data_IF_137061442796
#
_entry.id   IF_137061442796
#
_cell.length_a   1.000
_cell.length_b   1.000
_cell.length_c   1.000
_cell.angle_alpha   90.00
_cell.angle_beta   90.00
_cell.angle_gamma   90.00
#
_symmetry.space_group_name_H-M   'P 1'
#
loop_
_entity.id
_entity.type
_entity.pdbx_description
1 polymer ?
#
# COMPACT_ATOMS: atom_id res chain seq x y z
N UNK A 1 -35.74 3.99 -20.51
CA UNK A 1 -34.45 5.02 -20.55
C UNK A 1 -33.22 4.48 -19.79
N UNK A 2 -32.54 3.64 -20.35
CA UNK A 2 -31.42 2.70 -19.64
C UNK A 2 -30.08 3.34 -20.24
N UNK A 3 -29.86 4.13 -19.24
CA UNK A 3 -28.51 5.42 -19.19
C UNK A 3 -27.32 4.59 -18.83
N UNK A 4 -26.72 4.07 -19.94
CA UNK A 4 -25.33 2.95 -20.33
C UNK A 4 -24.53 4.11 -20.24
N UNK A 5 -23.70 4.23 -18.68
CA UNK A 5 -22.65 5.16 -18.89
C UNK A 5 -21.89 5.02 -19.60
N UNK A 6 -21.48 5.92 -20.97
CA UNK A 6 -20.12 6.02 -21.46
C UNK A 6 -19.00 6.00 -20.75
N UNK A 7 -18.17 5.46 -20.89
CA UNK A 7 -16.35 5.85 -20.04
C UNK A 7 -15.68 7.17 -20.56
N UNK A 8 -15.57 7.75 -20.24
CA UNK A 8 -14.84 9.13 -19.99
C UNK A 8 -14.21 8.75 -21.42
N UNK A 9 -13.40 8.14 -21.79
CA UNK A 9 -12.19 7.59 -22.54
C UNK A 9 -12.60 8.57 -24.00
N UNK A 10 -13.55 8.87 -24.70
CA UNK A 10 -13.57 9.15 -25.82
C UNK A 10 -12.65 11.04 -26.47
N UNK A 11 -12.32 11.25 -25.42
CA UNK A 11 -11.92 12.64 -25.25
C UNK A 11 -10.26 13.03 -26.04
N UNK A 12 -9.88 11.94 -26.13
CA UNK A 12 -7.81 12.24 -26.43
C UNK A 12 -7.39 12.23 -27.63
N UNK A 13 -8.32 11.43 -28.35
CA UNK A 13 -7.30 11.55 -29.88
C UNK A 13 -6.57 10.04 -30.25
N UNK A 14 -5.61 9.35 -29.24
CA UNK A 14 -5.18 8.52 -28.98
C UNK A 14 -5.47 7.13 -29.28
N UNK A 15 -5.26 6.41 -30.13
CA UNK A 15 -5.43 4.78 -30.73
C UNK A 15 -5.46 4.33 -29.48
N UNK A 16 -7.30 3.61 -28.68
CA UNK A 16 -6.84 3.04 -27.77
C UNK A 16 -6.19 1.82 -27.79
N UNK A 17 -5.15 1.58 -26.88
CA UNK A 17 -4.30 0.66 -27.20
C UNK A 17 -5.28 -0.80 -26.80
N UNK A 18 -5.43 -1.89 -27.22
CA UNK A 18 -6.04 -3.29 -27.53
C UNK A 18 -4.91 -3.99 -27.79
N UNK A 19 -5.15 -5.09 -26.12
CA UNK A 19 -3.66 -6.28 -26.66
C UNK A 19 -3.99 -7.53 -27.48
N UNK A 20 -5.97 -7.57 -27.48
CA UNK A 20 -5.96 -8.10 -28.48
C UNK A 20 -6.26 -8.46 -29.86
N UNK A 21 -6.26 -6.89 -30.57
CA UNK A 21 -6.08 -6.01 -31.54
C UNK A 21 -4.39 -6.30 -32.01
N UNK A 22 -3.32 -6.03 -31.35
CA UNK A 22 -2.26 -6.04 -31.23
C UNK A 22 -1.77 -7.25 -31.52
N UNK A 23 -2.34 -8.43 -30.77
CA UNK A 23 -1.96 -9.93 -31.12
C UNK A 23 -2.33 -10.34 -32.11
N UNK A 24 -3.65 -10.46 -32.78
CA UNK A 24 -4.15 -10.75 -34.07
C UNK A 24 -3.57 -10.27 -35.00
N UNK A 25 -3.12 -8.63 -34.99
CA UNK A 25 -2.27 -8.13 -36.25
C UNK A 25 -0.95 -9.03 -36.12
N UNK A 26 -0.41 -9.26 -34.96
CA UNK A 26 0.62 -9.97 -34.96
C UNK A 26 0.92 -11.37 -35.10
N UNK A 27 -0.47 -12.06 -35.60
CA UNK A 27 -0.34 -13.59 -35.06
C UNK A 27 0.01 -14.31 -36.41
N UNK A 28 0.49 -14.13 -38.05
CA UNK A 28 1.40 -14.31 -38.52
C UNK A 28 2.61 -14.06 -38.67
N UNK A 29 3.11 -13.00 -37.59
CA UNK A 29 4.41 -12.14 -38.37
C UNK A 29 5.85 -13.56 -37.60
N UNK A 30 6.53 -13.37 -38.09
CA UNK A 30 7.76 -13.64 -37.30
C UNK A 30 8.31 -13.10 -35.96
N UNK A 31 8.45 -13.73 -35.16
CA UNK A 31 9.41 -13.52 -34.04
C UNK A 31 9.43 -11.79 -34.02
N UNK A 32 11.02 -11.93 -34.69
CA UNK A 32 11.64 -10.81 -35.04
C UNK A 32 10.80 -9.43 -35.13
N UNK A 33 9.46 -9.45 -36.11
CA UNK A 33 8.58 -8.78 -36.16
C UNK A 33 8.06 -8.30 -35.64
N UNK A 34 7.50 -9.10 -34.51
CA UNK A 34 5.98 -9.06 -34.15
C UNK A 34 6.52 -7.97 -33.04
N UNK A 35 4.98 -7.40 -32.04
CA UNK A 35 5.27 -6.50 -31.30
C UNK A 35 5.53 -7.16 -29.71
N UNK A 36 6.02 -6.76 -28.71
CA UNK A 36 6.25 -6.81 -27.44
C UNK A 36 4.85 -7.59 -26.47
N UNK A 37 3.61 -6.83 -26.95
CA UNK A 37 2.58 -7.34 -26.98
C UNK A 37 2.45 -8.57 -27.50
N UNK A 38 2.13 -8.86 -28.55
CA UNK A 38 2.11 -10.18 -29.55
C UNK A 38 2.74 -11.23 -28.83
N UNK A 39 4.21 -11.20 -28.64
CA UNK A 39 4.90 -12.07 -28.03
C UNK A 39 4.43 -12.52 -27.09
N UNK A 40 4.49 -11.82 -25.64
CA UNK A 40 3.86 -11.81 -24.46
C UNK A 40 2.67 -12.71 -24.38
N UNK A 41 1.87 -12.36 -24.92
CA UNK A 41 0.40 -13.13 -25.08
C UNK A 41 0.83 -14.70 -25.92
N UNK A 42 1.97 -14.62 -27.16
CA UNK A 42 2.03 -15.91 -27.49
C UNK A 42 2.74 -16.57 -26.27
N UNK A 43 3.57 -16.04 -25.55
CA UNK A 43 4.36 -16.71 -24.33
C UNK A 43 3.36 -17.55 -23.29
N UNK A 44 2.24 -16.52 -23.04
CA UNK A 44 0.89 -17.14 -21.98
C UNK A 44 0.37 -18.42 -22.87
N UNK A 45 -0.20 -18.03 -24.03
CA UNK A 45 -0.94 -18.98 -24.90
C UNK A 45 -0.16 -20.18 -25.06
N UNK A 46 1.15 -20.21 -25.46
CA UNK A 46 1.71 -21.59 -25.27
C UNK A 46 2.15 -22.20 -24.06
N UNK A 47 2.61 -21.75 -22.97
CA UNK A 47 2.37 -22.25 -21.74
C UNK A 47 1.34 -22.97 -21.20
N UNK A 48 -0.08 -21.87 -21.21
CA UNK A 48 -1.14 -21.94 -20.59
C UNK A 48 -1.77 -23.21 -21.45
N UNK A 49 -1.14 -23.95 -22.74
CA UNK A 49 -2.18 -24.86 -23.48
C UNK A 49 -1.70 -25.95 -22.78
N UNK A 50 -2.28 -27.37 -22.26
CA UNK A 50 -1.51 -28.35 -21.93
C UNK A 50 -0.90 -28.91 -22.74
N UNK A 51 0.04 -29.52 -22.30
CA UNK A 51 1.55 -29.94 -23.24
C UNK A 51 0.85 -30.69 -24.06
N UNK A 52 0.05 -31.68 -23.52
CA UNK A 52 -0.62 -32.81 -24.60
C UNK A 52 -1.51 -32.27 -26.04
N UNK A 53 -1.55 -31.33 -25.58
CA UNK A 53 -2.81 -30.53 -26.24
C UNK A 53 -1.92 -29.69 -27.46
N UNK A 54 -0.86 -28.83 -27.54
CA UNK A 54 -0.02 -28.48 -27.85
C UNK A 54 0.18 -28.93 -29.45
N UNK A 55 0.33 -27.87 -30.70
CA UNK A 55 0.68 -28.15 -31.80
C UNK A 55 1.60 -27.19 -32.15
N UNK A 56 2.59 -26.19 -31.31
CA UNK A 56 3.40 -25.37 -31.60
C UNK A 56 4.66 -25.99 -30.80
N UNK A 57 5.92 -25.99 -31.42
CA UNK A 57 6.85 -26.75 -30.30
C UNK A 57 7.14 -25.45 -29.20
N UNK A 58 8.21 -26.16 -28.33
CA UNK A 58 9.18 -25.52 -27.32
C UNK A 58 9.72 -24.87 -28.09
N UNK A 59 10.26 -25.02 -28.91
CA UNK A 59 11.44 -24.46 -29.94
C UNK A 59 10.77 -22.64 -30.08
N UNK A 60 9.50 -22.74 -30.53
CA UNK A 60 9.12 -21.45 -31.29
C UNK A 60 8.59 -20.41 -29.71
N UNK A 61 8.47 -20.72 -28.27
CA UNK A 61 8.55 -20.29 -26.94
C UNK A 61 9.94 -19.75 -26.69
N UNK A 62 11.07 -21.43 -26.81
CA UNK A 62 12.31 -20.42 -26.66
C UNK A 62 13.06 -19.08 -27.63
N UNK A 63 12.52 -19.41 -28.87
CA UNK A 63 12.62 -18.46 -29.68
C UNK A 63 11.67 -17.02 -29.79
N UNK A 64 10.67 -16.92 -28.98
CA UNK A 64 9.65 -15.26 -28.46
C UNK A 64 10.85 -15.34 -27.34
N UNK A 65 11.28 -16.05 -26.30
CA UNK A 65 12.22 -15.75 -25.28
C UNK A 65 12.89 -14.96 -25.48
N UNK A 66 13.86 -15.48 -26.61
CA UNK A 66 15.23 -15.20 -26.85
C UNK A 66 14.99 -13.81 -27.72
N UNK A 67 13.82 -13.85 -28.36
CA UNK A 67 13.59 -11.93 -29.03
C UNK A 67 13.25 -11.24 -27.66
N UNK A 68 12.67 -11.04 -27.00
CA UNK A 68 12.33 -10.41 -25.43
C UNK A 68 13.07 -10.19 -24.66
N UNK A 69 14.41 -10.90 -24.34
CA UNK A 69 15.36 -10.52 -24.03
C UNK A 69 16.45 -10.32 -24.37
N UNK A 70 16.39 -10.16 -26.00
CA UNK A 70 17.07 -9.26 -26.65
C UNK A 70 16.60 -7.45 -26.93
N UNK A 71 15.33 -7.48 -26.51
CA UNK A 71 14.59 -6.56 -26.21
C UNK A 71 14.89 -5.50 -24.72
N UNK A 72 15.62 -6.17 -23.93
CA UNK A 72 16.13 -6.14 -22.83
C UNK A 72 14.84 -5.95 -21.92
N UNK A 73 14.00 -6.94 -21.83
CA UNK A 73 12.95 -7.72 -20.82
C UNK A 73 13.31 -8.70 -19.95
N UNK A 74 13.57 -8.84 -19.00
CA UNK A 74 13.88 -9.75 -18.21
C UNK A 74 12.79 -10.60 -18.13
N UNK A 75 12.52 -12.18 -18.84
CA UNK A 75 11.76 -12.72 -19.09
C UNK A 75 11.48 -13.52 -18.06
N UNK A 76 11.95 -13.97 -17.02
CA UNK A 76 12.07 -14.57 -15.99
C UNK A 76 10.86 -14.47 -14.93
N UNK A 77 11.03 -12.90 -14.73
CA UNK A 77 10.63 -12.74 -13.70
C UNK A 77 9.09 -12.37 -13.98
N UNK A 78 9.12 -11.41 -15.65
CA UNK A 78 7.62 -11.65 -16.14
C UNK A 78 7.24 -12.78 -16.72
N UNK A 79 7.43 -14.22 -16.64
CA UNK A 79 6.58 -15.12 -16.69
C UNK A 79 6.11 -15.48 -15.13
N UNK A 80 7.22 -15.71 -14.18
CA UNK A 80 6.48 -15.60 -12.94
C UNK A 80 5.59 -14.86 -12.90
N UNK A 81 5.57 -14.32 -13.03
CA UNK A 81 3.65 -12.83 -12.15
C UNK A 81 2.82 -12.71 -13.54
N UNK A 82 3.35 -12.77 -14.82
CA UNK A 82 2.29 -13.06 -15.85
C UNK A 82 2.02 -13.88 -15.98
N UNK A 83 2.42 -15.23 -16.76
CA UNK A 83 2.30 -16.63 -17.25
C UNK A 83 2.06 -17.92 -16.13
N UNK A 84 2.63 -17.55 -15.03
CA UNK A 84 2.56 -18.60 -14.11
C UNK A 84 1.07 -18.85 -13.38
N UNK A 85 0.41 -17.93 -13.38
CA UNK A 85 -0.74 -17.85 -12.64
C UNK A 85 -1.70 -18.04 -13.64
N UNK A 86 -1.53 -18.05 -14.69
CA UNK A 86 -2.51 -18.01 -15.95
C UNK A 86 -2.44 -19.78 -16.43
N UNK A 87 -1.12 -20.56 -15.76
CA UNK A 87 -1.10 -21.45 -16.17
C UNK A 87 -1.69 -22.47 -15.16
N UNK A 88 -1.78 -21.95 -13.90
CA UNK A 88 -1.97 -22.29 -12.46
C UNK A 88 -3.87 -22.42 -12.58
N UNK A 89 -4.23 -21.59 -12.91
CA UNK A 89 -5.63 -21.61 -13.37
C UNK A 89 -6.26 -22.52 -14.42
N UNK A 90 -5.47 -22.74 -15.37
CA UNK A 90 -6.04 -24.00 -16.27
C UNK A 90 -5.80 -24.97 -16.01
N UNK A 91 -4.87 -25.30 -14.61
CA UNK A 91 -4.25 -26.53 -14.16
C UNK A 91 -5.58 -26.71 -13.58
N UNK A 92 -6.12 -25.73 -12.85
CA UNK A 92 -7.05 -25.96 -11.64
C UNK A 92 -8.72 -25.83 -12.00
N UNK A 93 -8.76 -25.30 -13.20
CA UNK A 93 -9.69 -25.59 -14.11
C UNK A 93 -10.40 -27.13 -14.79
N UNK A 94 -8.83 -27.87 -14.91
CA UNK A 94 -8.57 -29.11 -15.56
C UNK A 94 -8.71 -30.43 -14.52
N UNK A 95 -8.55 -29.53 -13.38
CA UNK A 95 -8.18 -30.88 -11.94
C UNK A 95 -9.00 -31.96 -12.17
N UNK A 96 -10.80 -31.81 -12.58
CA UNK A 96 -11.88 -32.87 -11.95
C UNK A 96 -11.47 -33.76 -12.84
N UNK A 97 -11.21 -33.02 -14.53
CA UNK A 97 -10.86 -33.99 -15.90
C UNK A 97 -10.21 -34.43 -15.90
N UNK A 98 -8.66 -34.44 -14.75
CA UNK A 98 -7.79 -35.16 -14.74
C UNK A 98 -7.86 -36.75 -14.50
N UNK A 99 -7.42 -37.79 -14.61
CA UNK A 99 -7.39 -38.98 -13.68
C UNK A 99 -7.04 -39.04 -12.48
N UNK A 100 -7.48 -40.10 -11.23
CA UNK A 100 -7.15 -40.22 -10.54
C UNK A 100 -5.51 -40.92 -10.07
N UNK A 101 -5.48 -41.07 -11.19
CA UNK A 101 -3.54 -41.39 -11.35
C UNK A 101 -2.18 -39.70 -11.50
N UNK A 102 -3.07 -38.62 -12.00
CA UNK A 102 -2.43 -37.97 -12.53
C UNK A 102 -1.96 -37.47 -10.70
N UNK A 103 -0.84 -36.63 -10.79
CA UNK A 103 -0.20 -36.38 -9.74
C UNK A 103 -0.99 -34.87 -9.39
N UNK A 104 -1.27 -34.06 -10.08
CA UNK A 104 -2.05 -32.49 -9.70
C UNK A 104 -3.23 -33.31 -9.23
N UNK A 105 -3.88 -33.80 -9.66
CA UNK A 105 -5.16 -34.58 -9.22
C UNK A 105 -5.33 -35.17 -7.60
N UNK A 106 -3.98 -35.84 -7.60
CA UNK A 106 -3.83 -36.35 -6.12
C UNK A 106 -3.64 -35.34 -4.85
N UNK A 107 -2.66 -34.16 -5.35
CA UNK A 107 -2.41 -33.08 -4.65
C UNK A 107 -3.77 -31.99 -4.10
N UNK A 108 -4.60 -32.01 -5.39
CA UNK A 108 -6.07 -31.55 -5.16
C UNK A 108 -7.04 -32.30 -4.03
N UNK A 109 -7.14 -33.68 -4.35
CA UNK A 109 -7.78 -34.30 -3.24
C UNK A 109 -7.35 -34.22 -2.19
N UNK A 110 -5.91 -34.26 -2.18
CA UNK A 110 -5.54 -34.26 -0.61
C UNK A 110 -5.66 -32.91 0.40
N UNK A 111 -5.62 -31.66 -0.30
CA UNK A 111 -5.99 -30.23 0.44
C UNK A 111 -7.40 -30.15 0.58
N UNK A 112 -8.41 -30.91 -0.62
CA UNK A 112 -9.64 -30.90 0.24
C UNK A 112 -9.88 -31.31 1.85
N UNK A 113 -8.91 -32.57 1.51
CA UNK A 113 -9.41 -33.27 3.00
C UNK A 113 -8.61 -32.65 3.98
N UNK A 114 -7.96 -31.85 3.91
CA UNK A 114 -7.45 -31.00 5.12
C UNK A 114 -8.00 -29.19 5.34
N UNK A 115 -9.01 -29.00 4.55
CA UNK A 115 -9.37 -27.58 4.90
C UNK A 115 -10.88 -27.62 4.23
N UNK A 116 -11.68 -27.31 5.46
CA UNK A 116 -12.63 -27.75 6.16
C UNK A 116 -14.18 -26.20 4.77
N UNK A 117 -13.52 -25.41 4.25
CA UNK A 117 -14.31 -24.16 4.09
C UNK A 117 -13.91 -24.49 2.33
N UNK A 118 -15.35 -24.78 1.19
CA UNK A 118 -15.26 -25.43 0.06
C UNK A 118 -15.33 -23.92 -0.85
N UNK A 119 -15.51 -22.74 -0.28
CA UNK A 119 -15.75 -21.99 -1.37
C UNK A 119 -14.63 -20.71 -1.28
N UNK A 120 -13.08 -21.17 -1.30
CA UNK A 120 -11.90 -20.76 -1.14
C UNK A 120 -11.12 -21.68 -1.66
N UNK A 121 -11.06 -23.05 -1.65
CA UNK A 121 -10.21 -23.53 -1.77
C UNK A 121 -9.67 -23.70 -3.29
N UNK A 122 -10.29 -23.48 -4.08
CA UNK A 122 -9.93 -23.34 -6.40
C UNK A 122 -8.80 -22.23 -5.68
N UNK A 123 -9.17 -20.80 -5.33
CA UNK A 123 -8.27 -19.46 -5.01
C UNK A 123 -6.76 -20.14 -4.41
N UNK A 124 -6.96 -21.09 -3.10
CA UNK A 124 -5.75 -21.62 -2.43
C UNK A 124 -5.05 -22.00 -3.37
N UNK A 125 -5.11 -23.08 -3.85
CA UNK A 125 -4.50 -24.15 -4.57
C UNK A 125 -3.88 -23.58 -5.80
N UNK A 126 -4.47 -22.99 -6.97
CA UNK A 126 -4.00 -21.70 -7.94
C UNK A 126 -2.97 -20.96 -7.52
N UNK A 127 -3.33 -20.43 -5.80
CA UNK A 127 -2.14 -19.96 -5.44
C UNK A 127 -0.60 -20.59 -5.60
N UNK A 128 -1.03 -21.86 -4.60
CA UNK A 128 0.14 -22.85 -4.77
C UNK A 128 1.02 -23.62 -5.95
N UNK A 129 -0.32 -24.05 -6.57
CA UNK A 129 0.20 -23.73 -8.14
C UNK A 129 1.30 -23.05 -8.70
N UNK A 130 1.09 -21.63 -8.52
CA UNK A 130 1.49 -20.43 -9.38
C UNK A 130 2.90 -20.62 -8.48
N UNK A 131 2.72 -20.24 -7.07
CA UNK A 131 4.07 -20.37 -6.44
C UNK A 131 5.37 -21.69 -6.86
N UNK A 132 4.72 -22.83 -7.36
CA UNK A 132 5.60 -23.83 -7.89
C UNK A 132 6.15 -23.33 -9.14
N UNK A 133 5.12 -23.59 -9.77
CA UNK A 133 5.33 -22.50 -10.97
C UNK A 133 6.62 -21.35 -11.33
N UNK A 134 6.33 -20.63 -10.66
CA UNK A 134 7.36 -19.70 -10.56
C UNK A 134 8.57 -19.93 -10.56
N UNK A 135 9.04 -21.01 -9.62
CA UNK A 135 10.18 -21.29 -9.19
C UNK A 135 10.84 -22.38 -10.50
N UNK A 136 9.91 -23.42 -10.85
CA UNK A 136 10.17 -23.70 -12.51
C UNK A 136 10.95 -23.30 -13.37
N UNK A 137 10.09 -21.69 -13.07
CA UNK A 137 10.79 -20.82 -13.87
C UNK A 137 12.07 -20.49 -14.29
N UNK A 138 12.45 -20.59 -13.39
CA UNK A 138 14.01 -20.33 -12.51
C UNK A 138 14.91 -21.61 -12.74
N UNK A 139 14.15 -22.42 -12.57
CA UNK A 139 14.94 -24.01 -12.54
C UNK A 139 15.44 -25.33 -12.99
N UNK A 140 13.87 -24.95 -13.49
CA UNK A 140 13.91 -25.95 -15.03
C UNK A 140 12.26 -25.51 -15.83
N UNK A 141 12.91 -24.94 -17.01
CA UNK A 141 11.94 -23.92 -17.32
C UNK A 141 11.50 -25.33 -17.98
N UNK A 142 11.73 -26.50 -18.54
CA UNK A 142 11.16 -27.60 -19.64
C UNK A 142 9.93 -28.36 -18.15
N UNK A 143 10.43 -28.34 -17.45
CA UNK A 143 9.53 -28.83 -16.32
C UNK A 143 8.59 -27.51 -15.98
N UNK A 144 8.49 -26.25 -15.97
CA UNK A 144 7.77 -25.45 -16.09
C UNK A 144 6.64 -25.68 -17.65
N UNK A 145 7.21 -25.95 -18.51
CA UNK A 145 6.52 -26.20 -20.01
C UNK A 145 5.80 -27.23 -20.18
N UNK A 146 6.40 -28.29 -18.96
CA UNK A 146 5.55 -29.83 -18.80
C UNK A 146 4.29 -29.77 -17.87
N UNK A 147 4.40 -28.68 -17.23
CA UNK A 147 3.39 -28.61 -16.08
C UNK A 147 3.75 -30.07 -15.07
N UNK A 148 5.31 -29.94 -14.99
CA UNK A 148 5.69 -31.10 -14.25
C UNK A 148 5.28 -30.52 -12.33
N UNK A 149 4.18 -31.74 -11.63
CA UNK A 149 4.07 -31.25 -10.65
C UNK A 149 4.66 -31.69 -9.67
N UNK A 150 4.84 -30.71 -8.58
CA UNK A 150 5.88 -31.12 -7.33
C UNK A 150 5.65 -32.32 -6.25
N UNK A 151 6.35 -32.58 -5.73
CA UNK A 151 6.57 -33.73 -4.53
C UNK A 151 5.31 -32.83 -3.67
N UNK A 152 4.28 -34.19 -2.78
CA UNK A 152 3.46 -33.36 -1.81
C UNK A 152 4.07 -32.65 -0.94
N UNK A 153 4.83 -33.11 -0.28
CA UNK A 153 5.62 -32.59 0.92
C UNK A 153 6.51 -31.40 0.09
N UNK A 154 7.31 -30.95 -0.78
CA UNK A 154 7.38 -29.48 -1.42
C UNK A 154 6.17 -29.08 -1.34
N UNK A 155 5.09 -29.18 -2.00
CA UNK A 155 4.03 -28.19 -2.14
C UNK A 155 3.32 -27.64 -0.89
N UNK A 156 3.16 -28.81 -0.27
CA UNK A 156 2.58 -28.25 1.40
C UNK A 156 2.75 -27.37 1.77
N UNK A 157 4.43 -26.83 1.67
CA UNK A 157 5.45 -26.25 2.51
C UNK A 157 6.34 -24.99 1.54
N UNK A 158 5.84 -24.32 0.08
CA UNK A 158 6.31 -23.98 -0.69
C UNK A 158 6.05 -21.88 0.75
N UNK A 159 7.19 -21.22 0.05
CA UNK A 159 7.24 -20.73 0.57
C UNK A 159 6.70 -19.85 -0.58
N UNK A 160 5.92 -18.46 -0.28
CA UNK A 160 5.71 -16.98 -1.06
C UNK A 160 7.12 -16.68 -2.02
N UNK A 161 7.08 -16.48 -2.70
CA UNK A 161 7.62 -15.59 -3.87
C UNK A 161 7.85 -14.49 -3.46
N UNK A 162 9.03 -13.17 -3.85
CA UNK A 162 8.72 -11.87 -3.56
C UNK A 162 8.22 -11.16 -4.08
N UNK A 163 7.59 -9.96 -3.94
CA UNK A 163 7.66 -9.36 -4.96
C UNK A 163 8.34 -8.95 -6.12
N UNK A 164 7.54 -8.90 -7.40
CA UNK A 164 8.23 -8.71 -8.53
C UNK A 164 7.54 -7.32 -9.30
N UNK A 165 7.64 -6.04 -8.63
CA UNK A 165 6.71 -5.24 -8.72
C UNK A 165 7.22 -4.55 -10.70
N UNK A 166 8.00 -4.85 -10.72
CA UNK A 166 8.64 -4.30 -12.03
C UNK A 166 8.04 -5.18 -13.05
N UNK A 167 8.06 -6.84 -12.88
CA UNK A 167 7.94 -7.66 -14.10
C UNK A 167 6.30 -7.39 -14.30
N UNK A 168 5.77 -7.30 -13.00
CA UNK A 168 4.04 -6.80 -13.25
C UNK A 168 3.47 -5.90 -13.21
N UNK A 169 4.21 -4.76 -13.61
CA UNK A 169 3.95 -3.80 -14.25
C UNK A 169 4.78 -3.82 -15.38
N UNK A 170 5.14 -4.52 -16.13
CA UNK A 170 5.64 -4.46 -17.55
C UNK A 170 5.30 -5.34 -17.91
N UNK A 171 4.23 -6.61 -17.80
CA UNK A 171 3.14 -7.70 -18.05
C UNK A 171 1.85 -6.89 -18.27
N UNK A 172 1.71 -6.03 -17.61
CA UNK A 172 0.37 -5.24 -17.44
C UNK A 172 0.07 -4.16 -18.42
N UNK A 173 1.13 -3.39 -18.76
CA UNK A 173 1.50 -2.65 -19.43
C UNK A 173 1.69 -2.96 -21.12
N UNK A 174 2.16 -4.42 -21.24
CA UNK A 174 1.79 -4.84 -22.61
C UNK A 174 0.48 -5.71 -22.75
N UNK A 175 0.16 -5.90 -21.62
CA UNK A 175 -1.02 -7.58 -22.09
C UNK A 175 -2.52 -6.84 -21.50
N UNK A 176 -2.21 -6.16 -20.66
CA UNK A 176 -3.74 -5.58 -20.19
C UNK A 176 -4.15 -4.36 -21.11
N UNK A 177 -5.52 -4.44 -21.49
CA UNK A 177 -6.02 -3.14 -22.77
C UNK A 177 -6.32 -2.27 -21.47
N UNK A 178 -7.22 -2.40 -20.60
CA UNK A 178 -7.62 -1.37 -19.57
C UNK A 178 -7.22 -0.77 -18.55
N UNK A 179 -6.75 0.22 -18.12
CA UNK A 179 -5.83 0.87 -16.99
C UNK A 179 -6.71 0.30 -15.55
N UNK A 180 -8.11 0.37 -15.49
CA UNK A 180 -9.13 0.07 -14.48
C UNK A 180 -8.66 -1.52 -13.67
N UNK A 181 -8.17 -2.81 -15.08
CA UNK A 181 -7.59 -3.64 -14.31
C UNK A 181 -6.24 -4.17 -13.89
N UNK A 182 -5.60 -2.62 -13.99
CA UNK A 182 -4.06 -3.04 -13.33
C UNK A 182 -3.67 -3.23 -12.40
N UNK A 183 -3.26 -3.56 -11.34
CA UNK A 183 -2.44 -3.51 -10.12
C UNK A 183 -2.36 -1.98 -9.67
N UNK A 184 -2.62 -1.76 -8.43
CA UNK A 184 -2.00 -0.36 -7.73
C UNK A 184 -0.57 -0.70 -8.11
N UNK A 185 0.10 -1.53 -7.55
CA UNK A 185 1.43 -1.26 -7.72
C UNK A 185 1.95 -0.63 -9.23
N UNK A 186 1.33 -1.50 -10.64
CA UNK A 186 1.84 -0.98 -11.62
C UNK A 186 1.40 0.49 -11.90
N UNK A 187 -0.11 1.19 -11.33
CA UNK A 187 -0.37 2.30 -11.66
C UNK A 187 0.25 3.01 -10.95
N UNK A 188 1.30 2.82 -10.03
CA UNK A 188 2.32 3.76 -9.28
C UNK A 188 3.69 3.50 -10.13
N UNK A 189 3.69 2.56 -10.34
CA UNK A 189 4.92 2.47 -11.40
C UNK A 189 4.94 3.22 -12.58
N UNK A 190 3.97 3.32 -13.33
CA UNK A 190 3.71 3.70 -14.62
C UNK A 190 3.66 5.35 -14.34
N UNK A 191 2.82 6.03 -12.89
CA UNK A 191 3.54 7.38 -12.57
C UNK A 191 4.75 7.85 -12.47
N UNK A 192 5.00 7.21 -11.61
CA UNK A 192 7.27 7.09 -11.80
C UNK A 192 7.62 7.67 -12.76
N UNK A 193 7.78 6.04 -13.52
CA UNK A 193 8.21 6.30 -14.80
C UNK A 193 7.85 7.76 -15.79
N UNK A 194 6.51 8.12 -15.76
CA UNK A 194 6.39 9.16 -16.27
C UNK A 194 6.87 10.58 -16.23
N UNK A 195 6.94 10.42 -14.66
CA UNK A 195 7.83 11.64 -13.90
C UNK A 195 9.53 11.15 -14.24
N UNK A 196 10.00 10.48 -14.83
CA UNK A 196 11.37 10.21 -14.08
C UNK A 196 12.18 9.90 -13.44
N UNK A 197 11.34 9.15 -12.38
CA UNK A 197 11.18 8.89 -10.71
C UNK A 197 11.98 7.37 -10.97
N UNK A 198 11.41 6.66 -11.92
CA UNK A 198 11.84 5.22 -12.14
C UNK A 198 12.09 4.85 -13.28
N UNK A 199 13.63 4.08 -13.74
CA UNK A 199 14.07 4.24 -15.00
C UNK A 199 13.88 2.05 -15.02
N UNK A 200 14.11 1.81 -15.96
CA UNK A 200 13.76 0.68 -16.25
C UNK A 200 14.55 -0.13 -17.20
N UNK A 201 15.26 -1.81 -16.92
CA UNK A 201 16.14 -1.96 -17.64
C UNK A 201 15.52 -2.13 -19.18
N UNK A 202 14.46 -1.96 -19.27
CA UNK A 202 13.45 -2.51 -20.61
C UNK A 202 14.51 -0.83 -21.46
N UNK A 203 14.67 -1.22 -22.98
CA UNK A 203 14.88 0.00 -23.59
C UNK A 203 13.52 0.90 -24.09
N UNK A 204 14.04 2.23 -23.94
CA UNK A 204 13.01 3.29 -24.20
C UNK A 204 11.72 2.93 -25.58
N UNK A 205 12.68 2.79 -26.43
CA UNK A 205 11.98 2.18 -27.57
C UNK A 205 10.44 1.62 -27.25
N UNK A 206 11.09 0.28 -26.58
CA UNK A 206 9.91 -0.88 -26.41
C UNK A 206 8.90 -0.29 -25.60
N UNK A 207 8.96 0.44 -24.16
CA UNK A 207 8.14 1.02 -23.87
C UNK A 207 7.51 2.58 -24.66
N UNK A 208 7.71 2.82 -25.60
CA UNK A 208 7.02 3.62 -26.73
C UNK A 208 6.35 3.44 -27.46
N UNK A 209 6.07 1.42 -27.13
CA UNK A 209 5.29 0.99 -28.13
C UNK A 209 3.83 1.17 -27.31
N UNK A 210 3.74 1.66 -26.30
CA UNK A 210 1.93 1.76 -26.08
C UNK A 210 2.23 3.55 -25.19
N UNK A 211 1.82 4.49 -25.58
CA UNK A 211 2.00 5.73 -24.81
C UNK A 211 0.17 6.33 -24.42
N UNK A 212 0.82 5.72 -22.97
CA UNK A 212 -0.55 5.82 -21.63
C UNK A 212 0.02 7.50 -21.03
N UNK A 213 -1.40 7.77 -20.87
CA UNK A 213 -1.68 9.36 -20.37
C UNK A 213 -1.38 9.42 -19.07
N UNK A 214 0.05 10.02 -18.10
CA UNK A 214 -0.24 10.78 -16.95
C UNK A 214 -1.55 10.73 -15.94
N UNK A 215 -2.41 11.51 -16.34
CA UNK A 215 -3.07 11.75 -16.15
C UNK A 215 -4.78 10.81 -15.73
N UNK A 216 -4.68 10.07 -16.76
CA UNK A 216 -5.25 8.43 -17.12
C UNK A 216 -5.17 7.90 -15.61
N UNK A 217 -3.76 7.75 -15.89
CA UNK A 217 -3.09 6.54 -14.54
C UNK A 217 -3.16 6.98 -13.51
N UNK A 218 -3.39 8.65 -13.11
CA UNK A 218 -3.91 9.29 -11.94
C UNK A 218 -5.16 9.40 -11.90
N UNK A 219 -5.90 9.62 -12.39
CA UNK A 219 -7.41 9.49 -12.37
C UNK A 219 -7.77 7.94 -11.64
N UNK A 220 -7.19 7.16 -12.63
CA UNK A 220 -7.58 5.63 -12.41
C UNK A 220 -7.24 5.37 -10.83
N UNK A 221 -5.69 5.40 -10.56
CA UNK A 221 -5.37 5.46 -9.09
C UNK A 221 -6.42 6.10 -8.17
N UNK A 222 -6.45 7.36 -8.13
CA UNK A 222 -7.60 8.10 -7.28
C UNK A 222 -8.99 7.42 -7.25
N UNK A 223 -9.38 6.95 -8.32
CA UNK A 223 -10.77 6.37 -8.38
C UNK A 223 -10.71 5.16 -7.37
N UNK A 224 -9.96 4.36 -7.59
CA UNK A 224 -10.01 3.21 -6.72
C UNK A 224 -9.23 3.27 -5.37
N UNK A 225 -8.84 4.48 -5.17
CA UNK A 225 -8.72 4.78 -3.60
C UNK A 225 -9.67 5.52 -3.17
N UNK A 226 -10.44 6.57 -4.14
CA UNK A 226 -11.72 6.67 -2.99
C UNK A 226 -13.38 5.50 -3.17
N UNK A 227 -12.80 4.50 -4.00
CA UNK A 227 -13.24 3.20 -3.69
C UNK A 227 -13.12 1.89 -2.81
N UNK A 228 -11.59 2.46 -2.27
CA UNK A 228 -11.25 1.25 -1.18
C UNK A 228 -11.01 2.24 -0.27
N UNK A 229 -11.59 3.35 -0.05
CA UNK A 229 -11.89 4.22 1.33
C UNK A 229 -13.22 4.11 1.03
N UNK A 230 -13.66 3.25 2.30
CA UNK A 230 -15.10 3.07 2.25
C UNK A 230 -15.71 4.64 2.08
N UNK A 231 -17.21 4.84 1.22
CA UNK A 231 -17.64 5.62 1.37
C UNK A 231 -18.75 5.01 2.11
N UNK A 232 -18.55 5.31 3.81
CA UNK A 232 -19.00 5.78 4.84
C UNK A 232 -18.22 6.96 5.51
N UNK A 233 -19.13 8.74 4.82
CA UNK A 233 -19.10 9.17 5.46
C UNK A 233 -19.90 8.62 6.27
N UNK A 234 -19.69 8.14 7.99
CA UNK A 234 -20.36 7.82 9.04
C UNK A 234 -21.05 8.84 8.87
N UNK A 235 -22.19 9.17 9.05
CA UNK A 235 -23.44 9.42 9.99
C UNK A 235 -22.43 9.00 11.50
N UNK A 236 -21.91 10.16 11.88
CA UNK A 236 -20.98 10.00 12.93
C UNK A 236 -21.96 9.38 13.96
N UNK A 237 -22.49 8.80 14.99
CA UNK A 237 -22.73 8.96 16.36
C UNK A 237 -21.41 9.60 16.23
N UNK A 238 -21.99 10.56 17.03
CA UNK A 238 -20.82 12.10 16.84
C UNK A 238 -19.97 11.63 18.09
N UNK A 239 -18.19 10.91 18.13
CA UNK A 239 -18.00 10.22 18.93
C UNK A 239 -16.88 11.54 18.62
N UNK A 240 -17.26 12.72 19.25
CA UNK A 240 -16.71 13.85 19.87
C UNK A 240 -15.28 13.44 20.74
N UNK A 241 -14.23 14.05 20.36
CA UNK A 241 -13.30 13.96 21.32
C UNK A 241 -13.61 14.22 22.69
N UNK A 242 -14.55 15.32 22.93
CA UNK A 242 -14.84 15.71 24.43
C UNK A 242 -14.94 14.02 25.62
N UNK A 243 -15.95 13.61 24.47
CA UNK A 243 -16.47 12.61 25.13
C UNK A 243 -15.36 11.69 25.55
N UNK A 244 -14.03 11.53 25.31
CA UNK A 244 -13.12 10.98 25.56
C UNK A 244 -12.29 11.25 26.83
N UNK A 245 -12.16 12.53 26.49
CA UNK A 245 -11.21 13.68 27.75
C UNK A 245 -10.96 12.90 29.20
N UNK A 246 -12.06 12.71 29.39
CA UNK A 246 -12.56 12.31 31.53
C UNK A 246 -11.90 11.01 31.44
N UNK A 247 -11.92 10.15 30.35
CA UNK A 247 -11.63 8.50 30.27
C UNK A 247 -9.89 8.62 30.45
N UNK A 248 -9.40 9.59 29.29
CA UNK A 248 -8.14 9.46 29.18
C UNK A 248 -7.30 10.12 30.37
N UNK A 249 -7.54 11.76 31.06
CA UNK A 249 -7.57 12.21 31.78
C UNK A 249 -7.29 11.02 33.34
N UNK A 250 -8.33 10.52 33.83
CA UNK A 250 -8.69 9.00 34.16
C UNK A 250 -7.43 8.23 34.25
N UNK A 251 -6.65 7.58 33.37
CA UNK A 251 -5.68 6.66 33.19
C UNK A 251 -4.66 7.33 33.14
N UNK A 252 -3.94 8.70 32.98
CA UNK A 252 -3.16 9.66 33.25
C UNK A 252 -2.80 9.81 34.79
N UNK A 253 -4.18 9.74 35.56
CA UNK A 253 -3.84 10.05 36.48
C UNK A 253 -3.40 8.59 37.51
N UNK A 254 -3.88 7.45 36.74
CA UNK A 254 -3.97 6.31 37.46
C UNK A 254 -2.02 6.06 37.25
N UNK A 255 -1.15 6.85 36.66
CA UNK A 255 -0.09 6.19 36.03
C UNK A 255 0.28 5.37 34.28
N UNK A 256 -1.13 5.49 34.06
CA UNK A 256 -1.16 4.59 32.78
C UNK A 256 -1.14 5.60 31.29
N UNK A 257 -0.26 5.93 30.98
CA UNK A 257 -0.18 6.89 29.92
C UNK A 257 -0.26 6.24 28.76
N UNK A 258 -0.11 5.11 28.35
CA UNK A 258 -0.04 4.27 27.32
C UNK A 258 -1.57 3.87 26.85
N UNK A 259 -2.69 3.56 27.87
CA UNK A 259 -3.68 3.54 27.71
C UNK A 259 -4.88 5.07 27.26
N UNK A 260 -4.13 5.94 27.97
CA UNK A 260 -4.20 7.23 27.03
C UNK A 260 -3.97 7.49 26.19
N UNK A 261 -3.06 7.49 25.75
CA UNK A 261 -2.64 7.65 24.27
C UNK A 261 -2.86 6.61 22.86
N UNK A 262 -3.75 5.46 23.67
CA UNK A 262 -4.59 4.30 22.53
C UNK A 262 -6.09 5.19 22.65
N UNK A 263 -6.44 5.66 23.12
CA UNK A 263 -7.49 6.80 22.94
C UNK A 263 -7.88 7.44 22.16
N UNK A 264 -6.68 8.10 21.92
CA UNK A 264 -6.42 9.47 20.99
C UNK A 264 -5.98 8.84 20.06
N UNK A 265 -4.99 7.48 19.55
CA UNK A 265 -4.50 7.02 18.69
C UNK A 265 -5.54 6.50 17.73
N UNK A 266 -6.53 5.92 18.58
CA UNK A 266 -7.73 5.38 17.51
C UNK A 266 -8.69 6.56 17.04
N UNK A 267 -8.93 7.52 17.84
CA UNK A 267 -9.60 9.16 17.37
C UNK A 267 -8.64 9.44 16.19
N UNK A 268 -8.06 10.28 16.41
CA UNK A 268 -6.62 10.39 14.93
C UNK A 268 -6.66 9.71 14.13
N UNK A 269 -6.79 8.18 13.85
CA UNK A 269 -7.03 7.06 13.09
C UNK A 269 -8.12 7.15 12.14
N UNK A 270 -9.16 7.15 13.43
CA UNK A 270 -10.66 7.48 12.54
C UNK A 270 -10.99 8.54 11.65
N UNK A 271 -9.92 9.67 12.38
CA UNK A 271 -10.38 11.22 12.31
C UNK A 271 -9.04 11.77 11.69
N UNK A 272 -8.55 11.37 10.80
CA UNK A 272 -6.83 12.54 10.65
C UNK A 272 -6.92 13.99 10.48
N UNK A 273 -8.08 14.18 9.95
CA UNK A 273 -8.42 15.58 10.22
C UNK A 273 -9.00 16.11 11.78
N UNK A 274 -8.88 15.42 12.25
CA UNK A 274 -9.07 16.25 14.28
C UNK A 274 -7.91 16.27 14.34
N UNK A 275 -8.25 18.19 14.32
CA UNK A 275 -7.17 18.81 15.54
C UNK A 275 -6.76 18.27 17.49
N UNK A 276 -8.04 17.81 17.42
CA UNK A 276 -8.19 17.96 19.12
C UNK A 276 -7.42 17.02 19.31
N UNK A 277 -8.23 15.67 18.69
CA UNK A 277 -7.36 14.31 18.80
C UNK A 277 -6.01 13.97 18.78
N UNK A 278 -5.36 14.57 17.81
CA UNK A 278 -4.15 14.77 17.69
C UNK A 278 -3.28 15.46 18.68
N UNK A 279 -3.96 16.67 19.35
CA UNK A 279 -3.59 17.71 20.18
C UNK A 279 -3.64 16.51 21.52
N UNK A 280 -4.58 16.30 22.17
CA UNK A 280 -4.76 15.21 23.00
C UNK A 280 -3.90 13.92 23.41
N UNK A 281 -4.08 13.41 21.68
CA UNK A 281 -2.74 11.93 21.81
C UNK A 281 -1.26 13.15 22.07
N UNK A 282 -0.84 14.23 21.51
CA UNK A 282 0.16 14.67 22.16
C UNK A 282 0.41 15.18 23.45
N UNK A 283 -1.12 15.47 24.01
CA UNK A 283 -0.68 15.88 25.22
C UNK A 283 -0.48 14.41 25.97
N UNK A 284 -1.22 13.14 25.90
CA UNK A 284 -0.97 11.93 26.75
C UNK A 284 0.33 11.22 26.22
N UNK A 285 1.00 11.85 24.95
CA UNK A 285 2.45 10.73 24.97
C UNK A 285 3.43 11.97 25.60
N UNK A 286 2.96 13.04 26.18
CA UNK A 286 4.61 13.88 27.12
C UNK A 286 5.18 13.08 27.78
N UNK A 287 3.84 12.11 29.13
CA UNK A 287 4.61 11.15 30.03
C UNK A 287 5.83 10.06 29.60
N UNK A 288 5.59 9.89 28.71
CA UNK A 288 6.37 8.36 27.89
C UNK A 288 7.30 8.60 27.43
N UNK A 289 7.17 10.00 26.70
CA UNK A 289 8.68 10.75 25.96
C UNK A 289 8.62 11.82 25.25
N UNK A 290 8.77 12.92 25.76
CA UNK A 290 8.66 14.56 25.12
C UNK A 290 8.67 14.55 23.73
N UNK A 291 9.73 13.78 22.97
CA UNK A 291 9.97 13.03 21.92
C UNK A 291 8.78 13.09 21.55
N UNK A 292 8.66 12.01 21.79
CA UNK A 292 6.76 11.31 20.76
C UNK A 292 5.77 12.50 20.66
N UNK A 293 5.63 13.11 21.28
CA UNK A 293 4.48 14.41 21.30
C UNK A 293 4.36 15.37 19.97
N UNK A 294 6.39 15.35 19.43
CA UNK A 294 6.53 16.14 19.01
C UNK A 294 5.60 16.57 17.54
N UNK A 295 5.52 15.11 16.86
CA UNK A 295 4.56 15.17 15.89
C UNK A 295 3.31 15.30 16.01
N UNK A 296 2.38 14.60 16.90
CA UNK A 296 1.08 14.60 16.86
C UNK A 296 0.55 15.99 16.98
N UNK A 297 1.19 16.95 17.94
CA UNK A 297 0.88 18.28 18.47
C UNK A 297 1.47 19.18 17.20
N UNK A 298 2.26 19.10 16.45
CA UNK A 298 2.80 20.19 15.29
C UNK A 298 1.91 19.75 14.17
N UNK A 299 0.97 18.35 13.97
CA UNK A 299 0.44 18.30 13.26
C UNK A 299 -1.13 18.92 13.38
N UNK A 300 -1.32 18.95 14.68
CA UNK A 300 -2.32 19.45 15.48
C UNK A 300 -2.86 20.94 14.92
N UNK A 301 -1.73 21.43 15.01
CA UNK A 301 -1.59 23.09 14.89
C UNK A 301 -1.72 23.66 13.35
N UNK A 302 -2.02 22.62 12.61
CA UNK A 302 -2.10 22.99 10.87
C UNK A 302 -3.72 22.71 10.70
N UNK A 303 -4.45 22.30 11.83
CA UNK A 303 -5.71 22.10 11.64
C UNK A 303 -6.88 22.79 12.60
N UNK A 304 -7.96 22.95 12.52
CA UNK A 304 -8.75 23.47 13.39
C UNK A 304 -9.00 23.13 14.46
N UNK A 305 -8.79 24.26 15.78
CA UNK A 305 -8.84 24.08 17.27
C UNK A 305 -9.80 24.66 17.31
N UNK A 306 -10.77 23.68 18.76
CA UNK A 306 -11.21 24.39 19.93
C UNK A 306 -10.30 25.81 20.41
N UNK A 307 -9.26 25.11 21.09
CA UNK A 307 -8.34 26.22 22.06
C UNK A 307 -6.65 25.84 21.09
N UNK A 308 -6.24 26.35 20.35
CA UNK A 308 -5.24 26.81 19.89
C UNK A 308 -4.16 27.23 21.16
N UNK A 309 -4.81 27.95 21.60
CA UNK A 309 -3.43 28.46 22.71
C UNK A 309 -2.91 27.15 23.85
N UNK A 310 -3.85 26.18 24.06
CA UNK A 310 -3.65 24.94 24.63
C UNK A 310 -2.57 24.30 24.11
N UNK A 311 -3.08 23.80 22.49
CA UNK A 311 -1.97 23.20 21.86
C UNK A 311 -0.86 23.77 21.99
N UNK A 312 -0.39 25.28 21.65
CA UNK A 312 0.63 26.38 21.47
C UNK A 312 1.63 26.07 22.90
N UNK A 313 0.70 26.15 24.14
CA UNK A 313 1.05 25.54 25.71
C UNK A 313 2.10 24.71 25.27
N UNK A 314 1.30 23.24 25.07
CA UNK A 314 1.47 22.11 25.00
C UNK A 314 2.80 21.48 24.29
N UNK A 315 2.95 22.34 23.15
CA UNK A 315 4.05 22.28 22.04
C UNK A 315 5.39 23.07 23.16
N UNK A 316 5.00 24.17 23.25
CA UNK A 316 6.05 25.13 23.91
C UNK A 316 6.64 24.08 25.11
N UNK A 317 5.66 23.20 26.10
CA UNK A 317 6.62 22.06 27.02
C UNK A 317 7.05 21.23 26.59
N UNK A 318 6.23 20.92 25.39
CA UNK A 318 7.33 19.67 25.17
C UNK A 318 8.85 19.94 24.12
N UNK A 319 8.87 21.20 24.14
CA UNK A 319 10.10 21.91 23.28
C UNK A 319 10.90 22.20 24.98
N UNK A 320 10.75 22.43 25.82
CA UNK A 320 11.07 23.08 27.20
C UNK A 320 11.64 21.55 27.61
N UNK A 321 10.95 20.56 27.91
CA UNK A 321 11.01 19.06 28.23
C UNK A 321 12.77 18.64 27.38
N UNK A 322 12.57 19.00 25.85
CA UNK A 322 13.82 18.35 24.94
C UNK A 322 14.84 19.58 25.03
N UNK A 323 14.85 20.87 26.04
CA UNK A 323 16.10 21.38 26.42
C UNK A 323 15.88 22.69 25.20
N UNK A 324 14.66 22.62 24.26
CA UNK A 324 14.93 24.23 23.08
C UNK A 324 14.30 25.17 24.13
N UNK A 325 14.81 25.47 25.90
CA UNK A 325 13.81 26.55 25.77
C UNK A 325 13.62 28.05 24.99
N UNK A 326 14.22 28.39 24.26
CA UNK A 326 13.97 29.55 23.46
C UNK A 326 13.36 29.45 22.32
N UNK A 327 13.02 28.05 21.47
CA UNK A 327 12.03 27.59 20.81
C UNK A 327 10.74 28.35 21.77
N UNK A 328 10.84 27.65 22.80
CA UNK A 328 9.53 27.38 23.51
C UNK A 328 8.94 28.58 24.35
N UNK A 329 10.00 29.53 24.31
CA UNK A 329 9.05 31.09 25.02
C UNK A 329 9.07 32.00 23.66
N UNK A 330 9.78 31.19 22.28
CA UNK A 330 9.32 32.10 21.07
C UNK A 330 7.67 31.46 21.23
N UNK A 331 7.28 30.65 21.25
CA UNK A 331 5.85 29.99 21.15
C UNK A 331 4.90 30.60 21.91
N UNK A 332 4.88 30.85 22.81
CA UNK A 332 4.54 31.60 24.04
C UNK A 332 4.54 33.42 24.04
N UNK A 333 5.06 34.05 23.53
CA UNK A 333 5.23 35.60 22.89
C UNK A 333 4.25 35.38 22.54
N UNK A 334 3.60 36.36 23.66
CA UNK A 334 1.80 37.11 23.09
C UNK A 334 0.86 36.24 23.22
N UNK A 335 0.71 34.98 23.10
CA UNK A 335 -0.20 33.85 23.60
C UNK A 335 -1.46 35.28 24.61
N UNK A 336 -3.01 34.75 23.80
CA UNK A 336 -3.62 35.17 25.06
C UNK A 336 -4.37 34.37 24.75
N UNK A 337 -4.61 33.71 26.59
CA UNK A 337 -5.47 32.63 26.45
C UNK A 337 -6.82 32.48 26.80
N UNK A 338 -7.81 32.18 26.44
CA UNK A 338 -9.36 32.38 27.01
C UNK A 338 -9.11 31.46 28.13
N UNK A 339 -10.34 32.41 28.92
CA UNK A 339 -10.38 31.68 30.82
C UNK A 339 -11.24 30.68 30.50
N UNK A 340 -10.40 29.79 30.93
CA UNK A 340 -10.95 28.04 30.32
C UNK A 340 -10.17 27.10 31.47
N UNK A 341 -10.81 26.14 32.30
CA UNK A 341 -10.45 24.84 32.59
C UNK A 341 -9.84 24.09 31.61
N UNK A 342 -8.41 23.58 32.13
CA UNK A 342 -7.77 22.53 31.48
C UNK A 342 -6.74 21.56 32.41
N UNK A 343 -6.40 20.36 31.86
CA UNK A 343 -5.41 19.78 32.23
C UNK A 343 -4.27 20.30 32.13
N UNK A 344 -3.24 20.39 33.00
CA UNK A 344 -2.18 20.32 31.79
C UNK A 344 -0.91 19.89 32.53
N UNK A 345 -0.04 19.53 31.78
CA UNK A 345 1.60 19.10 32.69
C UNK A 345 2.53 20.05 33.28
N UNK A 346 2.83 20.39 34.19
CA UNK A 346 3.74 21.36 35.17
C UNK A 346 4.65 20.86 35.69
N UNK A 347 5.74 21.52 35.23
CA UNK A 347 7.14 20.78 36.00
C UNK A 347 7.56 22.17 37.05
N UNK A 348 6.99 21.72 38.07
CA UNK A 348 7.50 22.37 39.74
C UNK A 348 8.96 22.80 40.43
N UNK A 349 9.38 21.37 39.44
CA UNK A 349 11.25 21.35 39.65
C UNK A 349 11.85 21.09 38.72
N UNK A 350 12.70 21.35 38.30
CA UNK A 350 13.41 20.88 37.15
C UNK A 350 13.68 19.24 37.37
N UNK A 351 12.95 19.02 36.05
CA UNK A 351 13.54 17.23 36.05
C UNK A 351 12.26 16.32 36.73
N UNK A 352 10.96 17.07 36.96
CA UNK A 352 10.23 16.14 37.50
C UNK A 352 8.41 16.88 37.11
N UNK A 353 7.54 16.36 36.57
CA UNK A 353 6.35 17.18 36.18
C UNK A 353 4.62 16.33 36.45
N UNK A 354 4.19 17.11 36.92
CA UNK A 354 2.55 16.32 37.28
C UNK A 354 1.88 16.99 36.75
N UNK A 355 0.79 16.13 36.46
CA UNK A 355 -0.52 16.52 35.79
C UNK A 355 -1.65 17.28 36.77
N UNK A 356 -1.82 18.70 36.38
CA UNK A 356 -2.78 19.24 37.19
C UNK A 356 -3.78 19.50 36.33
N UNK A 357 -5.38 20.43 36.93
CA UNK A 357 -6.10 21.25 36.73
C UNK A 357 -6.69 22.38 36.94
N UNK A 358 -6.05 23.25 36.30
CA UNK A 358 -5.63 24.42 36.82
C UNK A 358 -6.47 25.52 35.06
N UNK A 359 -6.50 27.09 35.33
CA UNK A 359 -7.52 27.78 34.53
C UNK A 359 -5.98 27.87 32.89
N UNK A 360 -6.27 28.16 31.85
CA UNK A 360 -5.26 28.06 30.72
C UNK A 360 -4.56 29.20 30.99
N UNK A 361 -4.91 30.49 31.15
CA UNK A 361 -4.22 31.55 31.23
C UNK A 361 -2.82 31.48 32.26
N UNK A 362 -3.46 30.66 33.44
CA UNK A 362 -2.36 30.52 34.82
C UNK A 362 -1.50 29.50 34.23
N UNK A 363 -1.66 28.43 33.35
CA UNK A 363 -0.61 27.39 33.12
C UNK A 363 -0.09 28.41 31.73
N UNK A 364 0.14 29.05 31.05
CA UNK A 364 0.61 29.54 29.78
C UNK A 364 1.65 30.61 30.85
N UNK A 365 1.45 31.37 31.98
CA UNK A 365 2.01 32.47 32.79
C UNK A 365 2.87 31.85 33.39
N UNK A 366 2.49 30.15 33.87
CA UNK A 366 3.63 29.75 35.12
C UNK A 366 4.31 29.28 34.21
N UNK A 367 4.11 28.26 32.78
CA UNK A 367 4.83 27.60 32.25
C UNK A 367 6.31 29.29 31.18
N UNK A 368 5.66 30.46 30.80
CA UNK A 368 6.53 31.32 29.90
C UNK A 368 7.45 31.64 31.36
N UNK A 369 7.17 31.82 33.12
CA UNK A 369 7.86 32.40 33.83
C UNK A 369 8.97 31.34 34.30
N UNK A 370 8.67 29.86 34.19
CA UNK A 370 9.66 28.73 34.39
C UNK A 370 10.60 28.70 33.64
N UNK A 371 10.15 28.47 32.39
CA UNK A 371 11.26 28.70 30.73
C UNK A 371 12.22 29.56 31.12
N UNK A 372 11.77 31.04 31.22
CA UNK A 372 12.47 32.28 30.99
C UNK A 372 13.13 32.21 32.73
N UNK A 373 12.89 31.75 33.92
CA UNK A 373 13.97 31.44 35.06
C UNK A 373 14.66 30.00 34.99
N UNK A 374 14.33 29.23 34.02
CA UNK A 374 15.66 28.31 33.74
C UNK A 374 16.56 28.87 32.80
N UNK A 375 16.35 29.48 31.86
CA UNK A 375 16.93 29.96 30.36
C UNK A 375 18.17 31.06 31.06
N UNK A 376 17.99 32.11 32.00
CA UNK A 376 18.22 33.02 32.89
C UNK A 376 19.59 32.11 34.00
N UNK A 377 19.29 31.28 34.35
CA UNK A 377 19.90 30.12 35.09
C UNK A 377 20.97 29.35 34.68
N UNK A 378 20.98 29.30 33.00
CA UNK A 378 21.66 28.35 32.34
C UNK A 378 22.56 29.46 32.05
N UNK A 379 22.85 30.62 31.93
CA UNK A 379 23.61 31.64 30.77
C UNK A 379 24.31 32.39 31.93
N UNK A 380 24.30 32.28 33.13
CA UNK A 380 25.25 32.56 34.24
C UNK A 380 26.25 30.74 34.55
#
# INVERSE_FOLDING_TARGET
MTGVSRPIEIASGASLFDATEAMLRDLDSPVAGASTTALLLRLRTHAATPPIARTTSDEDFLGIWGELSRRGLDVVPILRVGVSPTVADVITQMITDLPASDVWRRLWERCLDRNSSSHTYGAWFATHVTEWLARLVETDLHGFLGWQAPAEALFSNLPPTLPEPEALWLWERFTVTHLSNWTTSSLVMEWGYSRGRIGTQCGERVLAARTISPTDVAAVALDRLAESTPQTFPQTRDLSTDQFVSEAVRHLQEGRPEEAAEIFTALAFMNPADGEALNNLGFCLIPQGAAQAVGPLDRASRLPLRQPELNTANRAFVRHLLGRDAEALALLKGVRAPDADVFAWCEPECGSFSLRSMRLPVYVDDLHQHISSRLAATAD
#
